data_IF_334103064263
#
_entry.id   IF_334103064263
#
_cell.length_a   1.000
_cell.length_b   1.000
_cell.length_c   1.000
_cell.angle_alpha   90.00
_cell.angle_beta   90.00
_cell.angle_gamma   90.00
#
_symmetry.space_group_name_H-M   'P 1'
#
loop_
_entity.id
_entity.type
_entity.pdbx_description
1 polymer ?
#
# COMPACT_ATOMS: atom_id res chain seq x y z
N UNK A 1 -14.14 13.85 9.16
CA UNK A 1 -12.67 13.99 8.26
C UNK A 1 -12.77 14.80 7.10
N UNK A 2 -13.80 14.49 6.21
CA UNK A 2 -14.06 15.35 4.74
C UNK A 2 -14.51 16.44 5.18
N UNK A 3 -14.58 17.77 4.32
CA UNK A 3 -14.80 18.60 3.97
C UNK A 3 -16.52 18.57 3.86
N UNK A 4 -17.59 19.76 3.74
CA UNK A 4 -18.48 19.78 3.42
C UNK A 4 -18.87 20.13 2.03
N UNK A 5 -18.19 21.36 1.59
CA UNK A 5 -18.31 22.03 0.35
C UNK A 5 -17.19 21.40 -0.94
N UNK A 6 -15.85 21.31 0.06
CA UNK A 6 -14.97 20.91 -1.12
C UNK A 6 -15.17 19.21 -1.02
N UNK A 7 -14.91 18.54 -2.19
CA UNK A 7 -15.11 16.77 -2.57
C UNK A 7 -13.65 16.48 -1.75
N UNK A 8 -14.15 15.61 -1.10
CA UNK A 8 -12.63 14.91 -0.18
C UNK A 8 -13.08 13.49 0.28
N UNK A 9 -11.75 12.78 0.22
CA UNK A 9 -12.05 11.15 0.84
C UNK A 9 -10.87 10.79 1.59
N UNK A 10 -11.02 10.73 3.03
CA UNK A 10 -9.89 10.57 3.60
C UNK A 10 -9.48 9.04 4.31
N UNK A 11 -7.68 8.67 4.17
CA UNK A 11 -7.39 7.45 4.59
C UNK A 11 -6.84 7.93 5.92
N UNK A 12 -6.79 6.88 6.52
CA UNK A 12 -5.66 6.55 7.66
C UNK A 12 -4.31 5.74 7.50
N UNK A 13 -3.48 5.80 7.26
CA UNK A 13 -2.31 5.36 7.53
C UNK A 13 -1.15 4.63 8.66
N UNK A 14 -0.66 4.10 8.61
CA UNK A 14 0.16 3.83 10.14
C UNK A 14 1.78 3.60 9.64
N UNK A 15 2.37 4.76 9.99
CA UNK A 15 3.81 4.14 9.05
C UNK A 15 4.41 4.83 10.24
N UNK A 16 5.89 3.52 11.14
CA UNK A 16 6.75 3.71 11.66
C UNK A 16 5.74 3.89 13.55
N UNK A 17 4.97 3.40 13.42
CA UNK A 17 3.69 3.45 14.56
C UNK A 17 3.21 4.92 14.97
N UNK A 18 3.28 5.87 13.22
CA UNK A 18 2.38 7.12 13.80
C UNK A 18 1.09 6.95 12.88
N UNK A 19 0.45 7.78 13.26
CA UNK A 19 -0.89 7.63 12.46
C UNK A 19 -0.86 9.02 11.32
N UNK A 20 -1.35 8.73 9.75
CA UNK A 20 -0.84 9.31 9.00
C UNK A 20 -1.95 10.01 8.39
N UNK A 21 -2.80 11.30 8.61
CA UNK A 21 -3.73 11.18 7.11
C UNK A 21 -3.34 11.88 6.04
N UNK A 22 -4.35 11.00 5.16
CA UNK A 22 -3.65 11.61 3.55
C UNK A 22 -5.67 11.65 2.99
N UNK A 23 -5.72 12.75 2.55
CA UNK A 23 -6.54 12.96 2.26
C UNK A 23 -6.50 13.59 0.66
N UNK A 24 -7.23 12.95 -0.06
CA UNK A 24 -7.76 13.24 -1.83
C UNK A 24 -8.81 14.25 -1.27
N UNK A 25 -8.31 15.58 -2.50
CA UNK A 25 -9.68 16.73 -2.36
C UNK A 25 -9.34 16.97 -3.78
N UNK A 26 -10.83 17.58 -4.07
CA UNK A 26 -10.70 18.45 -5.47
C UNK A 26 -11.82 19.84 -4.65
N UNK A 27 -11.30 20.53 -5.54
CA UNK A 27 -12.37 22.03 -5.50
C UNK A 27 -12.33 22.36 -7.00
N UNK A 28 -14.14 22.15 -7.05
CA UNK A 28 -14.35 22.73 -8.29
C UNK A 28 -14.30 24.25 -8.31
N UNK A 29 -14.31 25.01 -9.30
CA UNK A 29 -13.82 26.37 -9.68
C UNK A 29 -15.23 27.61 -9.48
N UNK A 30 -16.10 26.86 -9.25
CA UNK A 30 -17.31 27.10 -8.59
C UNK A 30 -17.76 27.22 -7.14
N UNK A 31 -16.82 27.02 -6.25
CA UNK A 31 -16.82 27.18 -5.02
C UNK A 31 -16.53 28.65 -4.79
N UNK A 32 -16.80 29.11 -3.80
CA UNK A 32 -15.96 30.76 -3.63
C UNK A 32 -14.62 30.59 -2.92
N UNK A 33 -13.92 31.50 -2.93
CA UNK A 33 -12.88 31.17 -1.98
C UNK A 33 -13.21 31.49 -0.38
N UNK A 34 -14.02 32.54 -0.39
CA UNK A 34 -14.83 32.43 1.51
C UNK A 34 -14.91 31.10 1.71
N UNK A 35 -15.43 30.33 0.57
CA UNK A 35 -16.20 28.98 1.58
C UNK A 35 -14.59 27.84 1.24
N UNK A 36 -14.09 27.95 0.35
CA UNK A 36 -12.96 27.03 0.27
C UNK A 36 -12.09 27.19 1.91
N UNK A 37 -11.90 28.66 1.93
CA UNK A 37 -11.05 28.79 3.17
C UNK A 37 -11.48 28.55 4.43
N UNK A 38 -13.06 28.51 4.63
CA UNK A 38 -13.57 28.18 5.69
C UNK A 38 -14.01 26.80 5.76
N UNK A 39 -14.05 25.99 5.03
CA UNK A 39 -14.36 24.94 5.18
C UNK A 39 -13.57 23.85 5.65
N UNK A 40 -12.15 24.14 4.57
CA UNK A 40 -10.94 24.16 4.80
C UNK A 40 -10.21 23.65 5.82
N UNK A 41 -10.76 25.37 6.70
CA UNK A 41 -9.90 25.65 7.98
C UNK A 41 -10.44 24.41 9.18
N UNK A 42 -11.75 24.76 8.96
CA UNK A 42 -12.93 23.89 10.17
C UNK A 42 -12.90 22.61 9.84
N UNK A 43 -12.27 22.19 8.62
CA UNK A 43 -12.16 20.48 8.58
C UNK A 43 -10.61 20.50 9.26
N UNK A 44 -10.16 21.28 8.76
CA UNK A 44 -8.27 21.13 9.62
C UNK A 44 -8.53 21.22 11.03
N UNK A 45 -9.28 22.11 11.47
CA UNK A 45 -9.27 22.29 13.36
C UNK A 45 -9.96 20.90 13.79
N UNK A 46 -10.81 19.82 12.96
CA UNK A 46 -11.29 18.70 13.29
C UNK A 46 -10.65 17.88 13.01
N UNK A 47 -9.52 17.97 12.34
CA UNK A 47 -8.40 16.68 11.64
C UNK A 47 -6.97 16.97 13.30
N UNK A 48 -6.63 17.83 13.03
CA UNK A 48 -5.49 18.41 13.89
C UNK A 48 -5.62 18.07 15.24
N UNK A 49 -7.23 17.77 15.84
CA UNK A 49 -7.24 17.06 17.58
C UNK A 49 -6.85 15.47 17.24
N UNK A 50 -6.96 15.22 15.94
CA UNK A 50 -6.73 13.47 15.79
C UNK A 50 -5.13 12.97 15.09
N UNK A 51 -5.05 13.93 14.43
CA UNK A 51 -3.76 13.71 13.84
C UNK A 51 -2.42 14.68 13.83
N UNK A 52 -1.36 14.23 14.16
CA UNK A 52 -0.14 14.73 14.47
C UNK A 52 0.68 15.16 12.83
N UNK A 53 0.03 14.16 12.10
CA UNK A 53 0.57 14.51 10.40
C UNK A 53 -0.47 13.75 9.73
N UNK A 54 -0.34 15.26 8.41
CA UNK A 54 -1.44 15.34 7.66
C UNK A 54 -0.57 15.27 5.91
N UNK A 55 -1.04 14.67 5.22
CA UNK A 55 -1.22 15.23 3.93
C UNK A 55 -2.13 15.24 3.03
N UNK A 56 -2.63 16.59 2.28
CA UNK A 56 -3.62 16.86 1.64
C UNK A 56 -3.40 16.76 -0.05
N UNK A 57 -3.76 16.41 -0.88
CA UNK A 57 -3.04 16.29 -2.47
C UNK A 57 -4.94 16.03 -3.23
N UNK A 58 -4.42 16.70 -3.88
CA UNK A 58 -5.28 16.80 -5.34
C UNK A 58 -5.66 18.46 -6.16
N UNK A 59 -6.28 18.42 -7.01
CA UNK A 59 -6.57 19.56 -7.91
C UNK A 59 -7.75 20.33 -6.67
N UNK A 60 -7.11 21.60 -6.58
CA UNK A 60 -7.50 22.46 -6.33
C UNK A 60 -7.84 24.01 -6.85
N UNK A 61 -7.78 23.74 -8.16
CA UNK A 61 -8.21 24.77 -9.03
C UNK A 61 -7.60 26.22 -8.55
N UNK A 62 -6.57 26.14 -8.08
CA UNK A 62 -6.21 27.24 -7.32
C UNK A 62 -4.38 27.49 -8.47
N UNK A 63 -4.10 29.08 -9.08
CA UNK A 63 -3.00 28.12 -9.71
C UNK A 63 -1.60 28.96 -8.92
N UNK A 64 -0.75 28.33 -8.70
CA UNK A 64 0.12 28.76 -8.00
C UNK A 64 1.54 29.30 -8.37
N UNK A 65 1.06 29.45 -9.65
CA UNK A 65 2.03 30.10 -10.70
C UNK A 65 1.71 31.70 -10.69
N UNK A 66 0.55 32.11 -9.92
CA UNK A 66 0.38 33.38 -10.08
C UNK A 66 -0.38 33.80 -8.89
N UNK A 67 0.41 35.11 -8.66
CA UNK A 67 0.34 35.34 -7.25
C UNK A 67 -1.20 36.08 -6.99
N UNK A 68 -2.03 36.52 -7.88
CA UNK A 68 -3.07 36.47 -7.56
C UNK A 68 -4.23 35.58 -7.33
N UNK A 69 -4.21 34.14 -8.11
CA UNK A 69 -4.36 33.24 -8.29
C UNK A 69 -4.10 32.20 -6.50
N UNK A 70 -3.01 32.19 -6.54
CA UNK A 70 -2.73 31.41 -5.16
C UNK A 70 -3.08 32.39 -3.79
N UNK A 71 -3.78 33.23 -3.79
CA UNK A 71 -3.85 33.92 -2.61
C UNK A 71 -4.84 33.49 -1.41
N UNK A 72 -5.69 32.61 -1.81
CA UNK A 72 -7.09 32.11 -0.66
C UNK A 72 -6.36 30.33 -0.57
N UNK A 73 -5.45 29.73 -1.34
CA UNK A 73 -4.74 29.00 -0.96
C UNK A 73 -3.65 28.73 0.01
N UNK A 74 -2.59 30.11 -0.53
CA UNK A 74 -1.95 30.55 0.83
C UNK A 74 -2.46 31.11 1.60
N UNK A 75 -3.57 31.37 1.62
CA UNK A 75 -3.68 31.86 3.38
C UNK A 75 -4.39 30.55 3.96
N UNK A 76 -5.16 29.27 3.48
CA UNK A 76 -5.27 28.05 4.42
C UNK A 76 -3.81 27.87 4.46
N UNK A 77 -2.78 27.53 4.01
CA UNK A 77 -1.27 27.29 4.38
C UNK A 77 -1.14 27.87 5.73
N UNK A 78 -1.20 29.18 5.71
CA UNK A 78 -0.65 29.97 6.80
C UNK A 78 -1.28 29.60 7.99
N UNK A 79 -1.98 29.73 7.68
CA UNK A 79 -3.63 29.15 9.18
C UNK A 79 -2.97 28.03 9.31
N UNK A 80 -3.39 26.90 8.66
CA UNK A 80 -3.32 25.78 8.85
C UNK A 80 -2.08 24.69 9.37
N UNK A 81 -1.01 26.17 9.03
CA UNK A 81 0.83 25.33 9.27
C UNK A 81 1.28 24.24 8.40
N UNK A 82 0.37 24.63 7.14
CA UNK A 82 0.87 23.05 6.07
C UNK A 82 1.21 23.91 4.96
N UNK A 83 2.14 23.38 4.16
CA UNK A 83 2.85 23.93 2.25
C UNK A 83 2.53 22.85 1.75
N UNK A 84 2.81 23.77 0.39
CA UNK A 84 2.93 22.61 -0.31
C UNK A 84 3.98 22.67 -1.19
N UNK A 85 4.29 21.32 -1.56
CA UNK A 85 5.63 20.58 -1.78
C UNK A 85 6.03 20.56 -3.35
N UNK A 86 4.88 20.96 -4.15
CA UNK A 86 4.97 20.67 -5.56
C UNK A 86 4.97 22.03 -6.27
N UNK A 87 6.20 22.32 -6.63
CA UNK A 87 7.02 23.80 -7.19
C UNK A 87 7.06 23.94 -8.64
N UNK A 88 6.41 23.22 -9.99
CA UNK A 88 6.35 23.27 -11.43
C UNK A 88 4.98 23.13 -11.84
N UNK A 89 4.64 23.64 -12.90
CA UNK A 89 3.55 23.29 -13.50
C UNK A 89 2.62 21.68 -13.65
N UNK A 90 1.76 21.64 -13.01
CA UNK A 90 1.06 20.18 -13.18
C UNK A 90 -0.29 20.27 -14.31
N UNK A 91 -0.53 20.95 -15.23
CA UNK A 91 -2.01 21.05 -15.63
C UNK A 91 -1.08 22.21 -17.14
N UNK A 92 -1.78 21.51 -18.27
CA UNK A 92 -0.90 21.71 -19.69
C UNK A 92 -1.90 22.03 -20.75
N UNK A 93 -3.36 22.91 -20.75
CA UNK A 93 -4.02 22.97 -21.66
C UNK A 93 -3.46 23.62 -22.93
N UNK A 94 -3.71 23.02 -24.00
CA UNK A 94 -3.38 23.32 -25.52
C UNK A 94 -4.12 25.38 -25.14
N UNK A 95 -2.97 25.84 -25.82
CA UNK A 95 -2.69 26.79 -26.00
C UNK A 95 -2.81 27.35 -25.10
N UNK A 96 -2.46 27.17 -23.89
CA UNK A 96 -3.03 28.12 -22.40
C UNK A 96 -1.74 28.27 -21.85
N UNK A 97 -1.07 29.12 -20.77
CA UNK A 97 0.02 28.82 -20.11
C UNK A 97 0.33 28.25 -19.09
N UNK A 98 1.16 27.08 -18.96
CA UNK A 98 1.22 25.84 -17.72
C UNK A 98 0.70 26.86 -16.47
N UNK A 99 -0.17 25.86 -15.29
CA UNK A 99 -0.32 25.94 -14.41
C UNK A 99 0.21 25.24 -13.19
N UNK A 100 -0.26 25.71 -11.82
CA UNK A 100 0.22 24.56 -10.86
C UNK A 100 -0.99 24.59 -10.01
N UNK A 101 -1.92 23.47 -10.64
CA UNK A 101 -2.99 23.21 -9.77
C UNK A 101 -3.37 22.31 -9.05
N UNK A 102 -2.46 21.73 -9.28
CA UNK A 102 -2.37 20.08 -8.53
C UNK A 102 -1.49 20.19 -7.24
N UNK A 103 -1.76 20.00 -6.18
CA UNK A 103 -1.18 20.45 -5.03
C UNK A 103 -0.67 18.94 -4.22
N UNK A 104 0.37 18.94 -3.14
CA UNK A 104 0.68 18.63 -1.67
C UNK A 104 0.81 19.47 -0.69
N UNK A 105 -0.27 19.63 -0.17
CA UNK A 105 -0.11 20.09 1.19
C UNK A 105 0.46 19.31 2.02
N UNK A 106 1.17 19.53 3.25
CA UNK A 106 1.32 18.70 4.68
C UNK A 106 2.33 19.72 5.36
N UNK A 107 2.29 19.39 7.35
CA UNK A 107 2.47 19.56 7.58
C UNK A 107 3.80 18.95 8.29
N UNK A 108 4.00 18.04 7.51
CA UNK A 108 5.31 17.55 7.70
C UNK A 108 6.33 17.08 6.59
N UNK A 109 6.58 18.46 5.78
CA UNK A 109 7.87 18.38 4.63
C UNK A 109 8.78 17.64 4.43
N UNK A 110 9.93 17.73 5.65
CA UNK A 110 10.80 17.05 6.18
C UNK A 110 11.15 15.58 6.02
N UNK A 111 9.53 14.83 6.10
CA UNK A 111 9.20 13.32 6.25
C UNK A 111 9.17 13.19 4.58
N UNK A 112 8.79 14.25 3.50
CA UNK A 112 8.66 13.74 2.11
C UNK A 112 10.16 13.95 1.33
N UNK A 113 10.07 13.47 0.35
CA UNK A 113 11.23 13.30 -0.47
C UNK A 113 11.00 12.76 -1.51
N UNK A 114 11.77 13.11 -2.98
CA UNK A 114 11.80 13.26 -4.06
C UNK A 114 10.42 13.24 -4.66
N UNK A 115 9.91 14.43 -4.63
CA UNK A 115 8.54 14.77 -5.67
C UNK A 115 8.98 15.27 -6.82
N UNK A 116 7.92 14.06 -7.45
CA UNK A 116 8.01 14.55 -9.25
C UNK A 116 6.93 14.71 -9.49
N UNK A 117 6.73 15.29 -11.17
CA UNK A 117 5.97 15.48 -11.69
C UNK A 117 6.51 15.67 -13.11
N UNK A 118 5.39 14.47 -13.36
CA UNK A 118 6.29 13.92 -14.89
C UNK A 118 5.00 13.43 -15.66
N UNK A 119 4.60 13.96 -16.77
CA UNK A 119 3.27 13.52 -17.87
C UNK A 119 3.71 12.24 -18.31
N UNK A 120 2.43 11.03 -18.08
CA UNK A 120 2.67 9.59 -18.01
C UNK A 120 1.97 9.31 -19.36
N UNK A 121 1.27 10.10 -20.05
CA UNK A 121 0.55 10.00 -21.25
C UNK A 121 -0.59 9.75 -20.66
N UNK A 122 -1.21 9.35 -19.69
CA UNK A 122 -2.49 9.31 -18.68
C UNK A 122 -3.79 10.01 -18.75
N UNK A 123 -3.53 11.54 -18.98
CA UNK A 123 -4.28 12.79 -19.14
C UNK A 123 -4.00 13.61 -20.25
N UNK A 124 -4.83 14.38 -20.65
CA UNK A 124 -4.75 15.36 -21.66
C UNK A 124 -4.28 16.27 -21.28
N UNK A 125 -3.89 16.83 -19.97
CA UNK A 125 -4.09 18.09 -19.49
C UNK A 125 -2.69 18.06 -18.27
N UNK A 126 -3.14 16.69 -17.84
CA UNK A 126 -2.74 16.44 -15.91
C UNK A 126 -1.22 15.77 -16.01
N UNK A 127 -0.18 16.58 -15.46
CA UNK A 127 0.82 15.73 -15.31
C UNK A 127 0.61 14.38 -13.59
N UNK A 128 1.19 13.48 -13.40
CA UNK A 128 1.08 12.80 -12.11
C UNK A 128 2.40 13.05 -11.48
N UNK A 129 1.72 13.06 -9.95
CA UNK A 129 2.63 14.21 -9.52
C UNK A 129 2.71 12.70 -8.28
N UNK A 130 4.22 12.24 -7.68
CA UNK A 130 4.48 11.65 -6.46
C UNK A 130 5.47 11.91 -5.92
N UNK A 131 5.47 11.69 -4.74
CA UNK A 131 6.34 12.15 -3.28
C UNK A 131 6.33 10.31 -2.88
N UNK A 132 7.26 10.16 -1.97
CA UNK A 132 8.30 9.82 -1.10
C UNK A 132 7.93 9.89 0.47
N UNK A 133 7.22 9.21 0.85
CA UNK A 133 6.65 9.05 2.11
C UNK A 133 8.38 8.77 2.98
N UNK A 134 9.38 9.04 3.46
CA UNK A 134 10.45 8.91 4.56
C UNK A 134 9.41 7.66 5.68
N UNK A 135 9.70 6.11 5.70
CA UNK A 135 9.45 5.31 6.55
C UNK A 135 10.82 4.34 6.45
N UNK A 136 11.12 3.47 7.75
CA UNK A 136 11.60 2.23 7.80
C UNK A 136 10.87 1.67 6.92
N UNK A 137 11.76 0.47 6.25
CA UNK A 137 11.39 -0.61 5.53
C UNK A 137 11.20 -1.68 6.63
N UNK A 138 10.04 -2.38 6.63
CA UNK A 138 9.93 -3.34 7.63
C UNK A 138 11.02 -4.34 7.03
N UNK A 139 11.34 -4.76 7.97
CA UNK A 139 12.19 -6.23 7.94
C UNK A 139 11.20 -7.26 7.04
N UNK A 140 10.94 -7.42 6.19
CA UNK A 140 10.67 -8.58 5.71
C UNK A 140 10.95 -10.23 6.42
N UNK A 141 10.62 -11.01 7.04
CA UNK A 141 10.97 -11.86 7.61
C UNK A 141 11.27 -13.27 6.09
N UNK A 142 12.20 -13.53 6.21
CA UNK A 142 12.46 -14.05 4.79
C UNK A 142 10.78 -15.84 4.88
N UNK A 143 10.32 -16.11 3.84
CA UNK A 143 9.04 -16.83 4.05
C UNK A 143 10.09 -18.30 4.08
N UNK A 144 9.61 -18.73 5.01
CA UNK A 144 9.97 -20.56 5.17
C UNK A 144 9.42 -20.92 4.32
N UNK A 145 10.76 -21.87 3.51
CA UNK A 145 10.40 -23.18 2.48
C UNK A 145 9.95 -24.32 2.88
N UNK A 146 8.45 -24.72 3.03
CA UNK A 146 8.13 -26.38 3.40
C UNK A 146 8.51 -27.08 2.10
N UNK A 147 8.99 -27.99 2.48
CA UNK A 147 9.36 -29.09 1.98
C UNK A 147 9.22 -30.82 2.57
N UNK A 148 9.46 -31.83 2.00
CA UNK A 148 9.52 -32.93 2.90
C UNK A 148 10.12 -33.53 1.67
N UNK A 149 11.34 -34.87 2.41
CA UNK A 149 12.45 -34.93 2.23
C UNK A 149 12.17 -36.72 1.94
N UNK A 150 12.34 -37.16 0.91
CA UNK A 150 12.10 -38.65 0.04
C UNK A 150 13.54 -39.26 0.73
N UNK A 151 14.53 -38.39 1.35
CA UNK A 151 16.04 -39.35 1.08
C UNK A 151 16.34 -40.46 2.08
N UNK A 152 14.84 -40.88 3.09
CA UNK A 152 14.32 -41.88 4.38
C UNK A 152 13.21 -42.58 4.11
N UNK A 153 12.88 -42.45 2.92
CA UNK A 153 11.65 -42.75 2.65
C UNK A 153 12.05 -44.48 2.65
N UNK A 154 11.09 -45.21 2.91
CA UNK A 154 10.63 -47.13 3.00
C UNK A 154 9.91 -47.14 2.25
N UNK A 155 10.35 -47.09 1.00
CA UNK A 155 9.03 -47.01 -0.15
C UNK A 155 8.26 -48.37 0.08
N UNK A 156 8.83 -49.78 0.88
CA UNK A 156 7.88 -51.05 0.79
C UNK A 156 6.81 -50.62 2.09
N UNK A 157 7.46 -50.12 3.10
CA UNK A 157 6.50 -49.41 4.58
C UNK A 157 5.72 -48.39 3.73
N UNK A 158 6.06 -47.64 3.09
CA UNK A 158 5.14 -46.56 2.98
C UNK A 158 3.79 -47.01 1.77
N UNK A 159 4.05 -48.15 1.27
CA UNK A 159 3.02 -48.57 -0.03
C UNK A 159 2.11 -50.17 1.04
N UNK A 160 2.75 -50.25 2.13
CA UNK A 160 2.18 -51.06 2.97
C UNK A 160 1.32 -50.15 3.97
N UNK A 161 1.66 -49.32 4.51
CA UNK A 161 0.69 -48.41 5.28
C UNK A 161 -0.72 -47.46 4.40
N UNK A 162 0.02 -47.54 3.22
CA UNK A 162 -1.24 -46.81 1.98
C UNK A 162 -2.03 -48.10 1.98
N UNK A 163 -1.90 -49.38 1.67
CA UNK A 163 -2.63 -50.63 1.77
C UNK A 163 -3.80 -50.81 2.63
N UNK A 164 -2.74 -50.67 3.89
CA UNK A 164 -3.54 -50.93 5.17
C UNK A 164 -4.71 -50.12 5.61
N UNK A 165 -4.38 -48.34 5.16
CA UNK A 165 -5.58 -47.37 5.22
C UNK A 165 -6.56 -47.43 4.71
N UNK A 166 -7.06 -48.62 3.43
CA UNK A 166 -7.90 -48.75 2.85
C UNK A 166 -8.72 -47.65 2.63
N UNK A 167 -7.74 -46.39 2.09
CA UNK A 167 -8.79 -45.30 1.59
C UNK A 167 -10.03 -45.31 1.03
N UNK A 168 -9.98 -46.24 -0.10
CA UNK A 168 -11.35 -45.95 -0.88
C UNK A 168 -12.76 -46.39 0.03
N UNK A 169 -12.35 -46.94 1.09
CA UNK A 169 -14.07 -47.41 1.92
C UNK A 169 -14.20 -46.32 2.74
N UNK A 170 -13.05 -45.90 3.50
CA UNK A 170 -13.30 -44.77 4.39
C UNK A 170 -14.95 -43.86 3.89
N UNK A 171 -15.08 -43.65 2.86
CA UNK A 171 -15.89 -42.86 2.18
C UNK A 171 -17.27 -43.20 1.69
N UNK A 172 -17.45 -44.79 1.92
CA UNK A 172 -18.93 -45.63 1.64
C UNK A 172 -19.51 -45.30 2.44
N UNK A 173 -19.37 -44.36 3.42
CA UNK A 173 -20.50 -44.53 4.43
C UNK A 173 -21.08 -42.84 5.09
N UNK A 174 -20.50 -42.05 4.15
CA UNK A 174 -20.50 -40.82 4.28
C UNK A 174 -21.52 -39.71 3.78
N UNK A 175 -22.30 -38.82 4.25
CA UNK A 175 -23.31 -38.11 3.15
C UNK A 175 -22.98 -37.22 2.71
N UNK A 176 -22.49 -36.22 2.86
CA UNK A 176 -21.45 -35.25 2.50
C UNK A 176 -20.18 -35.39 2.04
N UNK A 177 -20.16 -34.70 0.89
CA UNK A 177 -18.53 -34.95 0.04
C UNK A 177 -17.25 -34.28 0.88
N UNK A 178 -17.71 -33.04 1.40
CA UNK A 178 -16.75 -32.24 2.38
C UNK A 178 -16.38 -33.12 3.54
N UNK A 179 -17.49 -33.64 4.18
CA UNK A 179 -17.02 -34.67 5.04
C UNK A 179 -16.00 -35.40 4.78
N UNK A 180 -16.44 -36.49 3.76
CA UNK A 180 -15.94 -37.28 2.90
C UNK A 180 -14.11 -36.96 2.61
N UNK A 181 -13.84 -36.07 1.97
CA UNK A 181 -12.71 -34.77 1.88
C UNK A 181 -12.17 -34.97 2.89
N UNK A 182 -12.07 -34.26 4.26
CA UNK A 182 -11.71 -34.18 5.47
C UNK A 182 -11.50 -35.51 6.22
N UNK A 183 -11.60 -36.60 6.16
CA UNK A 183 -11.35 -38.19 6.38
C UNK A 183 -10.07 -38.47 5.63
N UNK A 184 -10.35 -38.62 4.80
CA UNK A 184 -9.55 -39.15 3.47
C UNK A 184 -8.60 -38.24 3.47
N UNK A 185 -8.40 -37.48 3.41
CA UNK A 185 -7.17 -35.98 3.47
C UNK A 185 -6.66 -36.00 4.64
N UNK A 186 -7.60 -36.28 5.93
CA UNK A 186 -6.75 -36.71 7.25
C UNK A 186 -5.73 -38.25 7.43
N UNK A 187 -6.46 -38.71 7.09
CA UNK A 187 -5.93 -40.10 7.27
C UNK A 187 -4.62 -40.30 6.37
N UNK A 188 -4.63 -40.15 4.95
CA UNK A 188 -3.95 -39.77 3.87
C UNK A 188 -2.43 -38.97 4.35
N UNK A 189 -2.54 -37.75 4.62
CA UNK A 189 -1.47 -36.73 5.60
C UNK A 189 -1.41 -37.41 6.59
N UNK A 190 -1.91 -38.30 7.58
CA UNK A 190 -1.13 -39.21 8.41
C UNK A 190 -0.16 -39.88 8.25
N UNK A 191 -0.42 -40.78 6.93
CA UNK A 191 0.24 -41.87 6.42
C UNK A 191 1.58 -41.09 5.97
N UNK A 192 1.48 -40.11 5.32
CA UNK A 192 2.24 -38.88 4.00
C UNK A 192 3.18 -38.30 5.79
N UNK A 193 3.12 -37.93 6.44
CA UNK A 193 3.59 -37.52 7.83
C UNK A 193 4.74 -38.14 8.34
N UNK A 194 4.00 -39.57 8.49
CA UNK A 194 4.57 -40.40 9.40
C UNK A 194 5.89 -40.77 8.52
N UNK A 195 5.84 -40.93 7.48
CA UNK A 195 7.08 -41.68 6.51
C UNK A 195 7.88 -40.18 5.83
N UNK A 196 7.26 -38.87 5.46
CA UNK A 196 8.03 -37.83 5.05
C UNK A 196 7.59 -36.41 5.67
N UNK A 197 8.28 -36.30 6.69
CA UNK A 197 7.39 -35.50 7.56
C UNK A 197 7.74 -33.85 6.78
N UNK A 198 6.78 -33.16 7.45
CA UNK A 198 6.75 -31.50 6.47
C UNK A 198 7.75 -30.81 7.61
N UNK A 199 9.00 -30.42 6.88
CA UNK A 199 10.49 -29.86 7.24
C UNK A 199 10.27 -28.11 6.56
N UNK A 200 10.33 -27.34 7.70
CA UNK A 200 10.45 -26.28 7.13
C UNK A 200 12.06 -25.55 7.02
N UNK A 201 12.34 -24.98 5.94
CA UNK A 201 14.13 -24.87 6.36
C UNK A 201 13.96 -22.77 5.33
N UNK A 202 14.96 -22.38 6.63
CA UNK A 202 15.01 -20.76 5.95
C UNK A 202 15.69 -20.49 4.25
N UNK A 203 15.09 -19.94 3.87
CA UNK A 203 16.01 -19.61 2.37
C UNK A 203 17.15 -18.91 2.58
N UNK A 204 17.98 -19.71 2.29
CA UNK A 204 19.19 -19.71 2.00
C UNK A 204 19.69 -18.69 0.71
N UNK A 205 20.45 -17.85 0.51
CA UNK A 205 20.84 -16.87 -0.55
C UNK A 205 21.83 -18.02 -1.38
N UNK A 206 21.36 -17.98 -2.58
CA UNK A 206 22.86 -18.69 -3.51
C UNK A 206 23.90 -17.91 -3.14
N UNK A 207 25.20 -18.48 -2.98
CA UNK A 207 26.42 -17.55 -2.72
C UNK A 207 26.97 -16.91 -4.20
N UNK A 208 27.24 -16.21 -4.27
CA UNK A 208 27.43 -15.08 -4.94
C UNK A 208 28.24 -16.11 -6.02
N UNK A 209 28.37 -16.07 -7.63
CA UNK A 209 28.55 -17.52 -8.77
C UNK A 209 30.16 -17.71 -8.93
N UNK A 210 30.99 -16.29 -8.09
CA UNK A 210 32.38 -16.75 -7.95
C UNK A 210 32.75 -16.84 -6.22
N UNK A 211 32.04 -17.56 -5.32
CA UNK A 211 31.79 -18.08 -3.67
C UNK A 211 32.02 -19.88 -4.46
N UNK A 212 32.96 -20.08 -4.63
CA UNK A 212 32.82 -21.74 -5.46
C UNK A 212 33.46 -22.63 -4.09
N UNK A 213 33.16 -23.64 -3.94
CA UNK A 213 33.73 -24.62 -2.78
C UNK A 213 35.36 -25.14 -2.98
N UNK A 214 36.21 -24.51 -4.36
CA UNK A 214 37.27 -24.38 -4.42
C UNK A 214 38.39 -23.68 -3.97
N UNK A 215 37.99 -22.86 -3.45
CA UNK A 215 38.31 -21.25 -2.41
C UNK A 215 38.61 -21.31 -0.81
N UNK A 216 38.63 -23.07 -0.57
CA UNK A 216 38.50 -23.47 0.86
C UNK A 216 39.86 -24.21 1.29
#
# INVERSE_FOLDING_TARGET
>A
MECEIIESIAAELVVNGKKWLISGMYRPQTISDNDFINDFTKTHDKISVKYDNMIFLGDLNYNLLSIDKCTPLSTVCDICGIENIVKGATCFTKDAKPTLNDVILTNKKNMLQNTTNFNCGLSDVHNIIAVQLKSDVPSIKKPLKKYRSYKQLDEEKFLHDLEQANLTKIVDNVENVNEAYDIFNTKLMSIVNNHIPEKTRKTVHKPAPYMNKQLK
#
